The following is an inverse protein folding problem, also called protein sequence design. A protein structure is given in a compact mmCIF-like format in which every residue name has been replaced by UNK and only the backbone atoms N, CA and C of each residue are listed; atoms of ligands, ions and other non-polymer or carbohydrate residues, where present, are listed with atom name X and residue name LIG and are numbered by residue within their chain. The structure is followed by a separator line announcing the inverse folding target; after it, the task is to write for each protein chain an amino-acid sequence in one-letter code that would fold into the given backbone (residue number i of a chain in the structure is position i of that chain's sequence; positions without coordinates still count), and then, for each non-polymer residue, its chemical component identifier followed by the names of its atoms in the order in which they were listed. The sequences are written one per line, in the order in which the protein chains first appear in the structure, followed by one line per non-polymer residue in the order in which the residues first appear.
data_IF_030775850310
#
_entry.id   IF_030775850310
#
_cell.length_a   1.000
_cell.length_b   1.000
_cell.length_c   1.000
_cell.angle_alpha   90.00
_cell.angle_beta   90.00
_cell.angle_gamma   90.00
#
_symmetry.space_group_name_H-M   'P 1'
#
loop_
_entity.id
_entity.type
_entity.pdbx_description
1 polymer ?
#
# COMPACT_ATOMS: atom_id res chain seq x y z
N UNK A 1 -52.65 -10.20 -7.55
CA UNK A 1 -52.06 -8.78 -6.87
C UNK A 1 -50.98 -9.04 -7.03
N UNK A 2 -50.37 -9.01 -8.19
CA UNK A 2 -48.67 -8.73 -8.37
C UNK A 2 -48.46 -7.13 -8.25
N UNK A 3 -47.54 -6.76 -7.50
CA UNK A 3 -46.75 -5.55 -7.53
C UNK A 3 -46.27 -5.41 -6.06
N UNK A 4 -45.15 -4.44 -6.24
CA UNK A 4 -44.22 -4.12 -4.91
C UNK A 4 -42.95 -5.21 -4.74
N UNK A 5 -41.99 -5.39 -5.73
CA UNK A 5 -40.17 -6.23 -5.39
C UNK A 5 -39.56 -5.48 -6.33
N UNK A 6 -39.69 -4.50 -6.69
CA UNK A 6 -38.70 -3.53 -7.36
C UNK A 6 -38.22 -2.37 -6.97
N UNK A 7 -39.04 -2.00 -6.26
CA UNK A 7 -38.00 -0.20 -5.91
C UNK A 7 -37.05 -0.88 -4.40
N UNK A 8 -37.07 -2.07 -3.74
CA UNK A 8 -36.29 -2.21 -3.03
C UNK A 8 -34.70 -2.47 -3.59
N UNK A 9 -34.32 -3.04 -4.71
CA UNK A 9 -33.49 -3.33 -5.51
C UNK A 9 -32.30 -1.90 -6.14
N UNK A 10 -33.59 -1.30 -5.95
CA UNK A 10 -32.60 -0.03 -6.96
C UNK A 10 -32.04 0.94 -5.54
N UNK A 11 -32.91 0.97 -4.64
CA UNK A 11 -32.56 2.04 -3.74
C UNK A 11 -30.61 0.93 -2.88
N UNK A 12 -30.87 -0.04 -2.86
CA UNK A 12 -29.63 -1.29 -2.76
C UNK A 12 -28.54 -0.86 -3.36
N UNK A 13 -29.00 -0.94 -4.66
CA UNK A 13 -28.10 -0.75 -5.21
C UNK A 13 -27.12 0.74 -5.74
N UNK A 14 -28.02 1.60 -5.52
CA UNK A 14 -27.67 3.30 -5.60
C UNK A 14 -26.69 3.52 -4.32
N UNK A 15 -27.61 2.90 -3.14
CA UNK A 15 -26.13 3.22 -1.58
C UNK A 15 -25.47 2.37 -2.13
N UNK A 16 -25.05 1.39 -2.82
CA UNK A 16 -23.56 0.42 -2.95
C UNK A 16 -23.12 1.57 -3.47
N UNK A 17 -23.61 2.28 -4.94
CA UNK A 17 -23.05 2.76 -6.63
C UNK A 17 -22.45 4.27 -5.34
N UNK A 18 -23.34 4.89 -4.58
CA UNK A 18 -22.71 5.66 -3.63
C UNK A 18 -21.10 5.69 -2.28
N UNK A 19 -21.09 4.13 -2.42
CA UNK A 19 -19.95 4.11 -1.09
C UNK A 19 -19.15 3.32 -1.91
N UNK A 20 -19.05 2.95 -3.33
CA UNK A 20 -17.79 2.95 -4.57
C UNK A 20 -17.82 3.73 -5.01
N UNK A 21 -18.07 5.45 -5.24
CA UNK A 21 -17.18 6.12 -5.77
C UNK A 21 -15.94 6.41 -5.33
N UNK A 22 -14.95 5.85 -6.03
CA UNK A 22 -13.50 6.18 -5.91
C UNK A 22 -13.75 7.51 -5.70
N UNK A 23 -13.38 8.37 -4.68
CA UNK A 23 -12.88 9.68 -4.56
C UNK A 23 -11.69 10.13 -5.17
N UNK A 24 -11.34 10.55 -6.63
CA UNK A 24 -10.00 11.03 -7.56
C UNK A 24 -9.22 11.45 -6.01
N UNK A 25 -8.73 10.95 -5.59
CA UNK A 25 -8.02 12.23 -3.81
C UNK A 25 -7.41 12.94 -4.44
N UNK A 26 -7.70 14.23 -4.62
CA UNK A 26 -6.50 15.78 -4.66
C UNK A 26 -5.98 15.52 -3.72
N UNK A 27 -4.34 15.15 -4.19
CA UNK A 27 -3.07 15.08 -3.05
C UNK A 27 -2.78 16.53 -2.92
N UNK A 28 -2.51 17.23 -2.09
CA UNK A 28 -2.46 18.49 -1.56
C UNK A 28 -0.62 19.06 -2.31
N UNK A 29 -0.49 20.60 -2.63
CA UNK A 29 0.31 21.12 -3.79
C UNK A 29 1.84 20.38 -2.93
N UNK A 30 2.89 20.22 -3.29
CA UNK A 30 4.45 19.48 -2.84
C UNK A 30 5.14 20.82 -2.03
N UNK A 31 5.77 20.12 -0.90
CA UNK A 31 6.58 21.47 -0.27
C UNK A 31 7.50 22.10 -0.62
N UNK A 32 8.26 20.98 -1.49
CA UNK A 32 9.27 21.48 -2.56
C UNK A 32 8.66 21.39 -3.75
N UNK A 33 8.92 23.01 -4.39
CA UNK A 33 8.04 23.16 -5.58
C UNK A 33 8.66 22.87 -6.80
N UNK A 34 9.93 21.84 -6.54
CA UNK A 34 10.42 21.36 -8.11
C UNK A 34 9.78 19.77 -8.11
N UNK A 35 9.06 19.57 -7.17
CA UNK A 35 8.43 18.31 -6.87
C UNK A 35 7.06 18.45 -8.12
N UNK A 36 6.63 17.76 -8.86
CA UNK A 36 5.34 17.41 -8.97
C UNK A 36 4.54 16.17 -9.19
N UNK A 37 3.24 16.06 -8.69
CA UNK A 37 2.14 15.21 -8.45
C UNK A 37 3.19 13.88 -9.64
N UNK A 38 2.85 12.61 -9.44
CA UNK A 38 3.35 11.32 -9.72
C UNK A 38 2.90 10.32 -9.32
N UNK A 39 2.39 9.72 -10.41
CA UNK A 39 1.85 8.46 -10.06
C UNK A 39 2.71 6.79 -10.67
N UNK A 40 2.70 6.30 -10.17
CA UNK A 40 3.55 4.77 -10.15
C UNK A 40 2.68 3.43 -10.00
N UNK A 41 2.99 2.57 -10.46
CA UNK A 41 2.18 1.16 -10.84
C UNK A 41 3.96 0.03 -10.17
N UNK A 42 2.63 -0.51 -9.08
CA UNK A 42 3.63 -1.44 -8.36
C UNK A 42 2.83 -2.78 -8.66
N UNK A 43 3.49 -3.10 -9.81
CA UNK A 43 3.34 -4.85 -10.45
C UNK A 43 3.81 -5.83 -9.62
N UNK A 44 3.14 -6.88 -9.28
CA UNK A 44 3.67 -7.77 -8.77
C UNK A 44 4.02 -9.35 -9.83
N UNK A 45 5.42 -9.44 -9.87
CA UNK A 45 5.76 -10.79 -10.83
C UNK A 45 5.59 -11.94 -10.24
N UNK A 46 5.49 -13.04 -11.51
CA UNK A 46 5.65 -14.28 -10.88
C UNK A 46 6.92 -14.65 -10.08
N UNK A 47 7.06 -15.13 -8.92
CA UNK A 47 8.05 -15.81 -8.55
C UNK A 47 7.94 -17.08 -7.81
N UNK A 48 9.04 -17.75 -7.56
CA UNK A 48 8.91 -19.12 -7.28
C UNK A 48 8.38 -18.92 -5.44
N UNK A 49 8.85 -17.43 -5.07
CA UNK A 49 7.94 -17.24 -3.61
C UNK A 49 7.21 -16.19 -3.96
N UNK A 50 6.50 -15.96 -5.02
CA UNK A 50 4.99 -15.54 -5.02
C UNK A 50 5.10 -13.77 -4.72
N UNK A 51 5.84 -13.28 -4.15
CA UNK A 51 6.21 -12.32 -3.52
C UNK A 51 6.84 -10.60 -4.13
N UNK A 52 7.63 -10.92 -5.35
CA UNK A 52 8.06 -9.98 -5.76
C UNK A 52 7.57 -9.10 -6.62
N UNK A 53 7.87 -8.05 -6.37
CA UNK A 53 7.14 -6.36 -7.35
C UNK A 53 8.28 -5.61 -7.83
N UNK A 54 7.37 -4.72 -8.85
CA UNK A 54 8.40 -4.16 -9.60
C UNK A 54 7.55 -3.21 -9.80
N UNK A 55 8.69 -1.85 -9.16
CA UNK A 55 7.93 -0.45 -9.73
C UNK A 55 7.58 -0.06 -10.69
N UNK A 56 6.63 0.73 -11.60
CA UNK A 56 7.03 2.07 -13.03
C UNK A 56 7.02 3.06 -12.64
N UNK A 57 7.15 3.83 -13.14
CA UNK A 57 6.68 5.18 -13.27
C UNK A 57 5.32 5.06 -14.66
N UNK A 58 4.30 6.09 -14.31
CA UNK A 58 3.52 6.13 -14.89
C UNK A 58 4.14 6.21 -16.28
N UNK A 59 3.26 5.69 -17.59
CA UNK A 59 4.11 5.65 -19.15
C UNK A 59 5.19 5.25 -18.97
N UNK A 60 6.01 4.86 -17.93
CA UNK A 60 7.17 4.20 -18.39
C UNK A 60 7.01 2.94 -18.31
N UNK A 61 7.69 1.69 -19.07
CA UNK A 61 7.85 0.34 -19.31
C UNK A 61 9.37 -0.20 -18.34
N UNK A 62 10.15 0.79 -18.37
CA UNK A 62 11.47 1.19 -17.92
C UNK A 62 11.22 0.82 -15.84
N UNK A 63 11.75 -0.37 -15.35
CA UNK A 63 11.76 -0.61 -14.06
C UNK A 63 12.08 0.43 -12.99
N UNK A 64 11.89 1.26 -12.32
CA UNK A 64 12.29 2.22 -11.58
C UNK A 64 12.92 1.29 -10.00
N UNK A 65 12.08 0.62 -9.85
CA UNK A 65 12.54 -0.43 -8.06
C UNK A 65 12.39 -1.97 -8.22
N UNK A 66 13.39 -2.68 -8.14
CA UNK A 66 12.75 -3.90 -8.25
C UNK A 66 12.54 -4.47 -6.51
N UNK A 67 11.46 -5.12 -6.41
CA UNK A 67 11.25 -4.87 -4.39
C UNK A 67 11.08 -6.46 -4.82
N UNK A 68 12.13 -7.45 -4.01
CA UNK A 68 12.43 -8.76 -3.96
C UNK A 68 11.78 -9.35 -2.27
N UNK A 69 11.32 -10.81 -1.87
CA UNK A 69 10.53 -10.60 -0.66
C UNK A 69 10.94 -12.02 -0.55
N UNK A 70 11.99 -11.99 0.68
CA UNK A 70 12.94 -13.12 0.89
C UNK A 70 11.86 -13.69 2.56
N UNK A 71 11.78 -14.84 2.69
CA UNK A 71 11.11 -15.23 4.16
C UNK A 71 12.84 -15.53 4.62
N UNK A 72 12.65 -14.64 6.00
CA UNK A 72 13.62 -14.65 6.88
C UNK A 72 13.75 -15.94 7.63
N UNK A 73 12.48 -16.48 7.56
CA UNK A 73 12.04 -17.80 8.83
C UNK A 73 10.34 -17.85 8.08
N UNK A 74 10.57 -19.65 7.99
CA UNK A 74 8.81 -19.98 7.53
C UNK A 74 8.05 -20.49 8.50
N UNK A 75 8.59 -20.71 9.38
CA UNK A 75 7.86 -21.02 10.43
C UNK A 75 7.07 -20.01 11.69
N UNK A 76 7.91 -18.69 11.39
CA UNK A 76 7.24 -17.58 12.12
C UNK A 76 6.58 -16.58 11.44
N UNK A 77 6.62 -16.63 10.12
CA UNK A 77 6.32 -15.95 9.11
C UNK A 77 7.47 -14.64 8.98
N UNK A 78 8.37 -14.59 9.64
CA UNK A 78 9.21 -13.43 9.35
C UNK A 78 9.41 -12.97 7.77
N UNK A 79 9.64 -12.02 7.11
CA UNK A 79 9.55 -11.27 6.07
C UNK A 79 10.43 -10.08 6.19
N UNK A 80 11.50 -9.84 5.35
CA UNK A 80 12.36 -8.49 5.05
C UNK A 80 11.86 -8.37 3.10
N UNK A 81 11.97 -7.43 2.99
CA UNK A 81 12.32 -7.11 1.46
C UNK A 81 13.44 -6.40 1.03
N UNK A 82 13.94 -6.60 -0.14
CA UNK A 82 15.13 -6.08 -0.52
C UNK A 82 14.79 -5.39 -1.93
N UNK A 83 15.12 -3.79 -2.08
CA UNK A 83 14.95 -2.64 -3.28
C UNK A 83 16.08 -2.50 -3.92
N UNK A 84 16.18 -2.85 -5.41
CA UNK A 84 17.37 -2.83 -6.34
C UNK A 84 17.04 -1.58 -7.02
N UNK A 85 17.39 -0.99 -7.03
CA UNK A 85 17.35 0.45 -8.47
C UNK A 85 18.61 0.28 -9.55
N UNK A 86 18.43 0.93 -10.61
CA UNK A 86 18.48 0.52 -11.94
C UNK A 86 20.43 1.32 -11.86
N UNK A 87 20.39 2.00 -10.54
CA UNK A 87 21.73 2.54 -10.41
C UNK A 87 22.34 1.49 -9.35
N UNK A 88 22.03 0.83 -9.23
CA UNK A 88 22.51 -0.19 -8.19
C UNK A 88 22.57 0.07 -7.14
N UNK A 89 22.03 1.00 -6.60
CA UNK A 89 21.07 1.45 -5.15
C UNK A 89 20.97 0.44 -4.81
N UNK A 90 21.30 -0.22 -3.45
CA UNK A 90 20.24 -1.38 -2.59
C UNK A 90 19.78 -0.44 -1.13
N UNK A 91 18.46 -1.73 -0.91
CA UNK A 91 17.72 -1.04 0.58
C UNK A 91 17.24 -1.99 0.77
N UNK A 92 17.10 -2.35 2.18
CA UNK A 92 16.34 -3.57 2.82
C UNK A 92 15.82 -3.09 3.66
N UNK A 93 14.48 -3.81 3.68
CA UNK A 93 13.34 -3.71 5.02
C UNK A 93 13.47 -4.75 5.86
N UNK A 94 13.48 -4.58 7.01
CA UNK A 94 13.67 -5.41 7.69
C UNK A 94 12.64 -5.56 9.01
N UNK A 95 11.90 -6.39 9.39
CA UNK A 95 10.57 -6.28 10.53
C UNK A 95 11.79 -6.98 11.31
N UNK A 96 11.61 -5.83 12.85
CA UNK A 96 11.92 -6.00 14.22
C UNK A 96 11.91 -7.56 14.81
N UNK A 97 13.07 -8.50 14.80
CA UNK A 97 12.90 -9.50 15.11
C UNK A 97 12.26 -9.92 16.38
N UNK A 98 11.53 -9.31 17.21
CA UNK A 98 10.97 -9.80 18.20
C UNK A 98 9.71 -9.74 18.60
N UNK A 99 8.97 -9.29 17.43
CA UNK A 99 7.72 -9.11 17.34
C UNK A 99 6.44 -9.39 16.48
N UNK A 100 7.21 -10.51 15.19
CA UNK A 100 6.12 -10.52 14.00
C UNK A 100 5.27 -11.71 14.18
N UNK A 101 3.91 -11.14 14.78
CA UNK A 101 2.61 -12.43 14.96
C UNK A 101 1.98 -11.88 14.24
N UNK A 102 1.24 -12.02 13.04
CA UNK A 102 0.04 -11.37 12.55
C UNK A 102 -0.54 -11.08 13.59
N UNK A 103 -1.49 -9.75 13.51
CA UNK A 103 -2.79 -9.18 14.79
C UNK A 103 -1.35 -8.13 15.42
N UNK A 104 -0.43 -8.24 15.69
CA UNK A 104 0.38 -7.52 16.89
C UNK A 104 0.99 -6.56 15.85
N UNK A 105 1.43 -5.49 16.99
CA UNK A 105 1.96 -4.20 16.40
C UNK A 105 3.63 -4.23 15.84
N UNK A 106 3.68 -4.00 14.88
CA UNK A 106 5.21 -4.27 14.09
C UNK A 106 5.86 -3.03 13.85
N UNK A 107 7.50 -2.88 14.18
CA UNK A 107 8.46 -2.04 13.49
C UNK A 107 8.95 -2.86 12.34
N UNK A 108 8.96 -2.14 11.17
CA UNK A 108 9.95 -2.10 9.79
C UNK A 108 10.17 -0.95 9.69
N UNK A 109 11.47 -1.74 9.46
CA UNK A 109 13.41 -0.52 9.54
C UNK A 109 13.52 -0.58 8.18
N UNK A 110 13.43 0.33 6.75
CA UNK A 110 14.43 0.47 5.85
C UNK A 110 15.76 1.00 6.10
N UNK A 111 16.84 0.36 5.56
CA UNK A 111 18.78 0.57 5.83
C UNK A 111 19.01 1.76 5.86
N UNK A 112 17.79 2.84 5.08
CA UNK A 112 18.17 4.17 5.26
C UNK A 112 17.78 4.77 6.85
N UNK A 113 17.28 4.52 7.30
CA UNK A 113 16.79 4.36 9.26
C UNK A 113 15.55 4.68 8.68
N UNK A 114 14.50 4.81 8.35
CA UNK A 114 13.28 5.03 7.96
C UNK A 114 12.36 4.29 8.59
N UNK A 115 11.79 4.30 9.49
CA UNK A 115 10.46 3.57 10.02
C UNK A 115 9.49 3.31 10.13
N UNK A 116 8.68 2.59 9.42
CA UNK A 116 7.25 2.48 9.63
C UNK A 116 6.55 1.60 10.67
N UNK A 117 5.93 1.74 11.38
CA UNK A 117 4.99 1.19 12.75
C UNK A 117 3.58 1.12 12.20
N UNK A 118 3.62 -0.51 12.46
CA UNK A 118 1.92 -1.09 12.52
C UNK A 118 1.39 -0.92 13.50
N UNK A 119 0.07 0.07 13.45
CA UNK A 119 -0.55 -0.41 15.01
C UNK A 119 -1.99 -0.90 14.57
N UNK A 120 -2.19 -2.60 14.44
CA UNK A 120 -3.38 -2.97 14.20
C UNK A 120 -4.42 -2.81 15.00
N UNK A 121 -5.63 -2.49 14.78
CA UNK A 121 -6.95 -2.44 15.56
C UNK A 121 -8.24 -3.21 15.27
N UNK A 122 -7.68 -4.55 15.30
CA UNK A 122 -8.33 -5.92 14.59
C UNK A 122 -9.28 -5.41 13.45
N UNK A 123 -10.61 -5.70 13.60
CA UNK A 123 -11.40 -5.38 13.04
C UNK A 123 -11.46 -3.74 12.12
N UNK A 124 -11.47 -2.80 12.82
CA UNK A 124 -11.30 -1.75 12.65
C UNK A 124 -9.61 -1.07 11.32
N UNK A 125 -9.98 0.40 11.13
CA UNK A 125 -8.71 0.55 10.34
C UNK A 125 -7.20 0.22 11.14
N UNK A 126 -6.39 -0.06 10.54
CA UNK A 126 -5.47 -0.31 10.96
C UNK A 126 -4.58 0.98 10.54
N UNK A 127 -3.46 1.64 11.70
CA UNK A 127 -2.58 2.61 11.53
C UNK A 127 -1.13 2.20 10.67
N UNK A 128 -0.82 2.92 9.47
CA UNK A 128 0.68 2.81 9.46
C UNK A 128 1.05 3.58 9.35
N UNK A 129 2.49 3.89 10.19
CA UNK A 129 2.97 4.99 10.55
C UNK A 129 3.92 4.78 10.01
N UNK A 130 4.48 6.08 8.90
CA UNK A 130 6.22 6.93 8.77
C UNK A 130 6.62 7.73 9.50
N UNK A 131 7.76 7.29 10.39
CA UNK A 131 8.25 8.20 11.56
C UNK A 131 8.88 9.12 10.85
N UNK A 132 9.09 10.27 11.31
CA UNK A 132 9.66 11.44 10.75
C UNK A 132 11.37 10.69 10.71
N UNK A 133 12.34 10.36 10.06
CA UNK A 133 13.85 10.76 10.05
C UNK A 133 14.31 11.29 8.56
N UNK A 134 15.31 11.33 8.74
CA UNK A 134 16.53 11.82 7.58
C UNK A 134 15.62 12.83 6.82
N UNK A 135 15.31 12.68 5.21
CA UNK A 135 14.62 13.58 4.03
C UNK A 135 13.52 13.95 4.88
N UNK A 136 12.65 12.93 5.79
CA UNK A 136 10.85 13.05 5.83
C UNK A 136 10.73 14.42 6.63
N UNK A 137 10.26 15.53 6.46
CA UNK A 137 9.46 16.90 6.64
C UNK A 137 8.98 16.73 7.78
N UNK A 138 7.74 16.18 8.31
CA UNK A 138 7.02 15.25 9.12
C UNK A 138 7.09 13.99 9.38
N UNK A 139 5.99 13.49 10.67
CA UNK A 139 5.45 12.16 10.67
C UNK A 139 4.53 12.21 9.16
N UNK A 140 3.89 10.96 8.83
CA UNK A 140 2.86 10.60 8.39
C UNK A 140 1.97 9.29 8.22
N UNK A 141 0.63 9.14 7.96
CA UNK A 141 0.12 7.79 8.94
C UNK A 141 -1.41 7.46 7.47
N UNK A 142 -0.83 6.49 7.46
CA UNK A 142 -1.98 5.97 6.39
C UNK A 142 -2.84 4.95 7.58
N UNK A 143 -4.36 4.77 7.46
CA UNK A 143 -5.32 4.57 7.49
C UNK A 143 -5.65 3.80 6.77
N UNK A 144 -5.31 2.48 7.59
CA UNK A 144 -6.05 1.30 6.16
C UNK A 144 -7.09 0.54 6.94
N UNK A 145 -7.70 0.15 6.36
CA UNK A 145 -9.05 -0.50 6.70
C UNK A 145 -8.32 -1.86 6.05
N UNK A 146 -8.82 -2.97 7.22
CA UNK A 146 -8.34 -4.08 7.25
C UNK A 146 -8.14 -4.98 6.07
N UNK A 147 -9.62 -5.14 5.56
CA UNK A 147 -9.66 -5.76 3.91
C UNK A 147 -8.78 -4.92 2.98
N UNK A 148 -8.44 -3.48 3.10
CA UNK A 148 -7.98 -2.59 1.90
C UNK A 148 -6.83 -2.14 1.40
N UNK A 149 -6.24 -2.43 0.77
CA UNK A 149 -4.91 -1.51 0.72
C UNK A 149 -4.90 -0.18 -0.24
N UNK A 150 -6.43 0.14 -0.24
CA UNK A 150 -6.26 1.62 -0.75
C UNK A 150 -6.31 2.72 0.53
N UNK A 151 -5.78 3.85 0.24
CA UNK A 151 -6.38 4.85 1.39
C UNK A 151 -5.10 6.18 1.14
N UNK A 152 -5.21 6.73 1.41
CA UNK A 152 -4.23 8.32 1.80
C UNK A 152 -3.83 8.46 2.76
N UNK A 153 -2.38 8.74 2.71
CA UNK A 153 -1.63 8.96 3.23
C UNK A 153 -1.24 10.82 3.73
N UNK A 154 -1.52 10.67 4.86
CA UNK A 154 -1.29 12.01 5.48
C UNK A 154 -0.22 12.68 6.64
N UNK A 155 0.61 13.38 6.46
CA UNK A 155 1.31 14.11 7.49
C UNK A 155 0.18 14.60 8.51
N UNK A 156 0.81 15.14 9.86
CA UNK A 156 0.94 15.47 11.02
C UNK A 156 -0.01 16.52 11.12
N UNK A 157 0.52 17.59 10.08
CA UNK A 157 -0.66 18.43 9.56
C UNK A 157 -1.67 18.25 8.39
N UNK A 158 -2.12 16.79 8.55
CA UNK A 158 -3.48 16.86 7.95
C UNK A 158 -3.39 16.99 6.45
N UNK A 159 -2.23 17.01 5.95
CA UNK A 159 -1.99 17.28 4.23
C UNK A 159 -2.25 15.77 3.66
N UNK A 160 -2.48 15.79 2.76
CA UNK A 160 -2.67 14.50 1.65
C UNK A 160 -1.52 14.05 0.91
N UNK A 161 -0.57 13.46 1.18
CA UNK A 161 0.40 13.39 0.10
C UNK A 161 0.95 12.59 -0.83
N UNK A 162 0.32 11.20 -0.07
CA UNK A 162 0.03 10.49 -0.96
C UNK A 162 -1.01 9.74 -1.08
N UNK A 163 -1.27 8.36 -2.21
CA UNK A 163 -2.22 7.76 -1.82
C UNK A 163 -2.29 6.57 -2.94
N UNK A 164 -2.15 5.29 -1.75
CA UNK A 164 -1.98 3.97 -2.69
C UNK A 164 -3.62 3.66 -3.08
N UNK A 165 -3.97 3.22 -4.50
CA UNK A 165 -4.86 2.51 -4.72
C UNK A 165 -4.58 1.08 -5.38
N UNK A 166 -5.44 0.18 -5.09
CA UNK A 166 -5.86 -1.18 -5.52
C UNK A 166 -7.05 -1.38 -6.22
N UNK A 167 -7.18 -1.87 -7.20
CA UNK A 167 -8.19 -2.83 -8.12
C UNK A 167 -7.91 -4.07 -8.07
N UNK A 168 -9.06 -5.41 -8.00
CA UNK A 168 -8.98 -6.39 -8.56
C UNK A 168 -9.83 -7.02 -9.61
N UNK A 169 -9.76 -7.46 -10.53
CA UNK A 169 -10.47 -7.88 -11.58
C UNK A 169 -11.34 -6.31 -12.58
N UNK A 170 -9.94 -5.28 -12.28
CA UNK A 170 -10.44 -4.14 -12.60
C UNK A 170 -11.40 -3.08 -11.61
N UNK A 171 -12.04 -3.46 -10.29
CA UNK A 171 -13.15 -3.06 -9.72
C UNK A 171 -11.95 -2.61 -8.21
N UNK A 172 -12.19 -1.38 -8.01
CA UNK A 172 -11.76 -0.98 -6.64
C UNK A 172 -12.29 -1.67 -5.66
N UNK A 173 -14.10 -1.83 -5.58
CA UNK A 173 -14.60 -2.04 -4.66
C UNK A 173 -14.59 -4.12 -4.46
N UNK A 174 -14.26 -4.77 -5.55
CA UNK A 174 -13.51 -5.98 -5.67
C UNK A 174 -12.18 -6.07 -4.67
N UNK A 175 -11.29 -5.17 -5.18
CA UNK A 175 -10.20 -5.11 -3.82
C UNK A 175 -10.14 -4.90 -2.35
N UNK A 176 -11.39 -4.55 -2.16
CA UNK A 176 -11.82 -4.87 -1.07
C UNK A 176 -12.05 -5.88 -0.35
N UNK A 177 -12.77 -6.98 -1.26
CA UNK A 177 -13.00 -8.22 -0.83
C UNK A 177 -11.80 -9.04 -1.12
N UNK A 178 -11.34 -9.26 -2.23
CA UNK A 178 -11.01 -10.20 -2.36
C UNK A 178 -9.41 -9.92 -2.68
N UNK A 179 -8.72 -10.25 -2.53
CA UNK A 179 -6.77 -10.38 -2.35
C UNK A 179 -6.12 -11.65 -3.30
N UNK A 180 -5.76 -11.11 -4.06
CA UNK A 180 -5.09 -12.49 -5.26
C UNK A 180 -3.54 -12.14 -5.01
N UNK A 181 -2.98 -13.16 -4.84
CA UNK A 181 -1.42 -13.41 -5.24
C UNK A 181 -0.95 -13.67 -6.24
N UNK A 182 -1.99 -13.89 -7.29
CA UNK A 182 -1.65 -14.15 -9.01
C UNK A 182 -1.56 -12.70 -9.43
N UNK A 183 -0.30 -12.63 -10.01
CA UNK A 183 0.18 -11.68 -11.11
C UNK A 183 -0.62 -11.41 -12.12
N UNK A 184 -0.85 -9.97 -12.25
CA UNK A 184 -2.22 -9.36 -12.99
C UNK A 184 -3.84 -8.78 -12.78
N UNK A 185 -3.72 -10.14 -11.87
CA UNK A 185 -5.09 -9.80 -11.37
C UNK A 185 -5.56 -8.50 -10.50
N UNK A 186 -4.43 -8.33 -9.05
CA UNK A 186 -4.68 -7.14 -8.75
C UNK A 186 -3.44 -5.98 -8.97
N UNK A 187 -4.10 -4.63 -9.41
CA UNK A 187 -2.89 -3.90 -10.01
C UNK A 187 -2.94 -2.96 -8.58
N UNK A 188 -1.77 -2.15 -8.28
CA UNK A 188 -1.75 -1.76 -7.31
C UNK A 188 -0.97 -0.18 -7.55
N UNK A 189 -1.24 0.67 -7.48
CA UNK A 189 -0.94 2.08 -7.96
C UNK A 189 -0.42 3.16 -6.77
N UNK A 190 0.77 3.81 -6.84
CA UNK A 190 0.96 4.94 -5.91
C UNK A 190 0.84 6.30 -6.65
N UNK A 191 -0.04 7.46 -5.77
CA UNK A 191 0.12 8.84 -6.20
C UNK A 191 0.80 9.28 -5.33
N UNK A 192 2.11 10.04 -5.65
CA UNK A 192 2.47 11.30 -4.28
C UNK A 192 2.64 12.23 -4.83
N UNK A 193 3.00 13.61 -3.78
CA UNK A 193 3.04 14.92 -4.57
C UNK A 193 4.72 15.06 -4.40
N UNK A 194 5.04 14.01 -3.61
CA UNK A 194 6.74 13.76 -3.61
C UNK A 194 7.36 14.07 -2.05
N UNK A 195 6.47 14.52 -1.28
CA UNK A 195 6.86 14.40 0.18
C UNK A 195 7.53 13.89 0.97
N UNK A 196 6.79 12.86 0.50
CA UNK A 196 7.62 11.06 1.01
C UNK A 196 8.55 10.41 -0.03
N UNK A 197 9.56 10.08 -0.05
CA UNK A 197 10.27 9.43 -1.13
C UNK A 197 9.62 8.15 -1.49
N UNK A 198 9.93 8.25 -3.00
CA UNK A 198 8.62 6.92 -3.28
C UNK A 198 9.28 5.49 -3.19
N UNK A 199 11.01 5.28 -2.97
CA UNK A 199 11.33 4.12 -2.01
C UNK A 199 10.31 3.71 -0.61
N UNK A 200 10.35 4.87 -0.09
CA UNK A 200 9.57 4.58 1.01
C UNK A 200 8.16 4.25 1.03
N UNK A 201 7.57 4.61 -0.05
CA UNK A 201 6.21 4.37 -0.48
C UNK A 201 6.15 3.25 -0.66
N UNK A 202 6.96 2.70 -1.52
CA UNK A 202 6.79 1.48 -2.14
C UNK A 202 7.28 0.36 -1.39
N UNK A 203 8.31 0.45 -0.29
CA UNK A 203 8.42 0.07 0.66
C UNK A 203 7.21 -0.36 1.79
N UNK A 204 6.80 0.47 2.07
CA UNK A 204 5.36 0.41 2.83
C UNK A 204 4.27 -0.50 2.60
N UNK A 205 4.11 -0.11 0.99
CA UNK A 205 2.98 -0.91 -0.02
C UNK A 205 3.29 -1.92 0.08
N UNK A 206 4.57 -2.73 -0.54
CA UNK A 206 4.79 -3.80 -0.55
C UNK A 206 5.11 -4.50 0.79
N UNK A 207 5.31 -4.21 1.93
CA UNK A 207 5.40 -5.09 3.05
C UNK A 207 3.81 -5.00 3.78
N UNK A 208 2.57 -4.13 3.37
CA UNK A 208 1.22 -4.06 3.26
C UNK A 208 0.76 -5.29 2.70
N UNK A 209 1.20 -5.48 1.53
CA UNK A 209 0.58 -6.17 0.39
C UNK A 209 1.42 -7.93 1.08
N UNK A 210 2.42 -8.10 1.18
CA UNK A 210 2.92 -9.30 1.90
C UNK A 210 2.51 -9.78 3.23
N UNK A 211 2.55 -8.51 4.04
CA UNK A 211 1.72 -8.88 5.42
C UNK A 211 0.29 -9.28 5.09
N UNK A 212 -0.56 -8.63 3.95
CA UNK A 212 -1.89 -9.21 3.95
C UNK A 212 -2.00 -10.21 3.19
N UNK A 213 -0.84 -10.75 2.34
CA UNK A 213 -0.85 -12.16 1.76
C UNK A 213 -0.50 -13.42 3.33
N UNK A 214 0.12 -12.96 4.00
CA UNK A 214 0.41 -14.07 4.63
C UNK A 214 -0.26 -13.99 6.23
N UNK A 215 -0.73 -13.05 6.34
CA UNK A 215 -2.03 -12.69 7.49
C UNK A 215 -3.34 -12.68 7.18
N UNK A 216 -3.74 -12.85 5.90
CA UNK A 216 -5.50 -12.35 5.97
C UNK A 216 -5.45 -10.74 5.96
N UNK A 217 -5.01 -10.19 6.54
CA UNK A 217 -5.57 -8.84 6.94
C UNK A 217 -4.26 -7.97 6.86
#
# INVERSE_FOLDING_TARGET
MTKFIFGSLTILLSLLERRASAYEVTLDSPINPNNTIQKFTLQRKLSWTNQDFVLYKQNSTAPIIKIENHMANQLTGFFGLDLTFPDGRYLDVKANAGQVVCGFRQIYEISDGVRFRIDPRGIHSDRWKIDKSGNLTANYTWYRNVRRLAGVIKSDNNRKVACFNATTFGSKAMSGIFHSRWPGLSNYTISTNGDVPIEVLASLYATAIVRRDKCGW
#
